data_IF_791888224917
#
_entry.id   IF_791888224917
#
_cell.length_a   1.000
_cell.length_b   1.000
_cell.length_c   1.000
_cell.angle_alpha   90.00
_cell.angle_beta   90.00
_cell.angle_gamma   90.00
#
_symmetry.space_group_name_H-M   'P 1'
#
loop_
_entity.id
_entity.type
_entity.pdbx_description
1 polymer ?
#
# COMPACT_ATOMS: atom_id res chain seq x y z
N UNK A 1 -6.77 -8.46 -14.88
CA UNK A 1 -6.42 -7.97 -13.36
C UNK A 1 -5.45 -6.76 -13.92
N UNK A 2 -5.41 -5.56 -12.58
CA UNK A 2 -4.24 -4.64 -12.91
C UNK A 2 -3.41 -4.81 -11.59
N UNK A 3 -2.09 -4.99 -11.67
CA UNK A 3 -1.22 -4.70 -10.56
C UNK A 3 -0.87 -2.85 -10.60
N UNK A 4 -0.45 -2.39 -9.10
CA UNK A 4 -0.38 -1.04 -9.35
C UNK A 4 1.11 -1.22 -8.36
N UNK A 5 2.28 -0.79 -8.09
CA UNK A 5 2.91 -0.97 -7.08
C UNK A 5 2.86 0.55 -6.51
N UNK A 6 2.37 0.81 -5.12
CA UNK A 6 2.53 2.14 -4.79
C UNK A 6 3.53 2.40 -4.01
N UNK A 7 4.27 1.88 -3.66
CA UNK A 7 5.79 2.03 -2.70
C UNK A 7 6.22 0.72 -2.98
N UNK A 8 8.13 1.29 -3.26
CA UNK A 8 8.71 -0.07 -3.64
C UNK A 8 10.36 0.17 -2.90
N UNK A 9 10.36 0.77 -1.72
CA UNK A 9 11.40 1.19 -0.87
C UNK A 9 11.65 -0.22 0.07
N UNK A 10 12.62 -0.41 0.38
CA UNK A 10 12.86 -1.55 1.51
C UNK A 10 13.07 -0.77 2.61
N UNK A 11 12.27 -0.60 4.04
CA UNK A 11 13.39 -0.90 4.90
C UNK A 11 13.01 0.98 6.02
N UNK A 12 13.77 1.71 5.28
CA UNK A 12 12.98 3.37 5.12
C UNK A 12 12.57 4.05 3.56
N UNK A 13 11.68 4.96 3.78
CA UNK A 13 11.71 5.59 2.85
C UNK A 13 12.81 6.41 2.23
N UNK A 14 12.79 6.46 0.70
CA UNK A 14 13.59 7.42 0.39
C UNK A 14 13.06 9.00 -0.37
N UNK A 15 13.61 9.83 -0.80
CA UNK A 15 12.97 11.04 -1.61
C UNK A 15 12.26 10.49 -2.66
N UNK A 16 12.40 9.50 -3.55
CA UNK A 16 11.80 8.86 -4.57
C UNK A 16 11.23 7.46 -4.56
N UNK A 17 11.36 7.11 -3.28
CA UNK A 17 10.58 5.56 -3.53
C UNK A 17 9.90 5.27 -1.55
N UNK A 18 8.66 5.27 -1.80
CA UNK A 18 7.85 5.51 -0.45
C UNK A 18 7.99 3.49 0.19
N UNK A 19 7.56 3.37 1.19
CA UNK A 19 7.72 1.80 1.71
C UNK A 19 6.59 1.18 1.37
N UNK A 20 6.75 0.17 1.56
CA UNK A 20 6.15 -1.23 0.58
C UNK A 20 4.60 -1.26 0.74
N UNK A 21 4.14 -0.91 -0.65
CA UNK A 21 2.76 -1.53 -0.53
C UNK A 21 2.37 -1.19 -2.26
N UNK A 22 1.50 -2.44 -2.40
CA UNK A 22 1.09 -2.98 -3.74
C UNK A 22 -0.67 -3.22 -4.21
N UNK A 23 -1.09 -2.01 -5.20
CA UNK A 23 -2.52 -2.64 -5.10
C UNK A 23 -3.04 -3.00 -6.50
N UNK A 24 -3.30 -4.27 -5.73
CA UNK A 24 -4.28 -5.07 -7.23
C UNK A 24 -5.40 -4.78 -7.20
N UNK A 25 -6.04 -4.26 -8.20
CA UNK A 25 -7.48 -3.70 -8.84
C UNK A 25 -7.98 -4.73 -10.14
N UNK A 26 -9.58 -5.35 -9.43
CA UNK A 26 -10.17 -6.34 -9.62
C UNK A 26 -11.64 -6.14 -9.97
N UNK A 27 -11.93 -5.86 -10.94
CA UNK A 27 -13.62 -5.24 -11.11
C UNK A 27 -14.14 -4.61 -10.77
N UNK A 28 -13.37 -3.28 -10.38
CA UNK A 28 -13.49 -2.04 -9.12
C UNK A 28 -13.44 -2.10 -7.81
N UNK A 29 -13.27 -3.33 -7.42
CA UNK A 29 -12.22 -3.69 -6.16
C UNK A 29 -11.15 -3.45 -6.18
N UNK A 30 -10.45 -2.95 -4.78
CA UNK A 30 -9.21 -3.20 -4.79
C UNK A 30 -8.22 -4.30 -3.12
N UNK A 31 -7.32 -4.93 -3.92
CA UNK A 31 -6.78 -5.45 -2.75
C UNK A 31 -5.43 -5.25 -2.64
N UNK A 32 -4.93 -4.79 -1.20
CA UNK A 32 -3.59 -4.22 -0.70
C UNK A 32 -2.63 -5.13 0.03
N UNK A 33 -1.89 -5.19 -0.70
CA UNK A 33 -0.94 -5.99 -0.40
C UNK A 33 0.52 -5.11 0.56
N UNK A 34 0.14 -5.41 1.91
CA UNK A 34 1.14 -4.56 2.58
C UNK A 34 0.76 -3.28 2.62
N UNK A 35 0.90 -2.63 3.73
CA UNK A 35 0.16 -1.13 3.83
C UNK A 35 1.17 -0.22 5.19
N UNK A 36 2.44 -0.03 3.94
CA UNK A 36 3.49 0.84 4.34
C UNK A 36 3.32 2.26 4.46
N UNK A 37 3.87 2.96 5.07
CA UNK A 37 3.75 4.55 5.46
C UNK A 37 3.51 5.01 4.37
N UNK A 38 2.56 6.05 3.78
CA UNK A 38 1.93 7.13 2.44
C UNK A 38 1.60 5.94 1.79
N UNK A 39 0.95 4.26 1.76
CA UNK A 39 0.41 3.64 0.99
C UNK A 39 -0.96 4.31 0.56
N UNK A 40 -1.57 4.99 1.52
CA UNK A 40 -3.17 5.51 1.18
C UNK A 40 -2.96 6.95 -0.03
N UNK A 41 -1.80 7.57 0.02
CA UNK A 41 -1.16 8.52 -0.63
C UNK A 41 -0.66 8.25 -2.23
N UNK A 42 -0.20 6.98 -2.28
CA UNK A 42 0.06 6.12 -3.57
C UNK A 42 -1.29 5.56 -3.69
N UNK A 43 -2.01 5.08 -3.60
CA UNK A 43 -3.36 5.10 -3.83
C UNK A 43 -4.10 6.56 -4.67
N UNK A 44 -4.42 7.32 -4.05
CA UNK A 44 -4.68 8.66 -4.72
C UNK A 44 -4.14 8.80 -5.76
N UNK A 45 -2.94 8.98 -5.89
CA UNK A 45 -1.39 9.43 -6.84
C UNK A 45 -2.11 8.30 -7.87
N UNK A 46 -2.32 7.16 -7.76
CA UNK A 46 -2.60 5.89 -9.04
C UNK A 46 -4.21 6.44 -9.14
N UNK A 47 -4.52 7.08 -8.38
CA UNK A 47 -6.19 7.53 -9.22
C UNK A 47 -7.08 6.28 -8.67
N UNK A 48 -6.69 5.66 -7.44
CA UNK A 48 -7.81 4.43 -6.87
C UNK A 48 -8.26 4.64 -5.59
N UNK A 49 -9.54 4.35 -5.39
CA UNK A 49 -10.29 4.60 -4.55
C UNK A 49 -10.24 3.93 -3.13
N UNK A 50 -9.54 4.13 -2.24
CA UNK A 50 -9.65 3.71 -0.74
C UNK A 50 -10.51 2.94 -0.47
N UNK A 51 -12.09 3.99 -0.66
CA UNK A 51 -13.09 3.14 -0.38
C UNK A 51 -13.43 1.95 -1.09
N UNK A 52 -12.95 1.28 -2.39
CA UNK A 52 -12.71 0.32 -2.42
C UNK A 52 -11.71 -0.74 -2.14
N UNK A 53 -10.89 -0.26 -1.12
CA UNK A 53 -10.51 -1.64 -0.37
C UNK A 53 -11.13 -2.68 -0.01
N UNK A 54 -11.30 -3.69 -0.62
CA UNK A 54 -12.42 -5.18 0.24
C UNK A 54 -11.28 -6.18 0.90
N UNK A 55 -9.89 -5.94 0.59
CA UNK A 55 -9.24 -6.96 1.25
C UNK A 55 -7.27 -6.24 1.76
N UNK A 56 -7.10 -5.89 2.75
CA UNK A 56 -5.59 -5.46 2.88
C UNK A 56 -5.16 -6.89 3.67
N UNK A 57 -3.55 -7.47 3.29
CA UNK A 57 -2.62 -8.60 3.36
C UNK A 57 -1.52 -8.01 3.65
N UNK A 58 -1.27 -8.34 5.04
CA UNK A 58 0.15 -7.64 5.74
C UNK A 58 1.02 -8.92 5.87
N UNK A 59 1.84 -8.71 5.13
CA UNK A 59 3.23 -9.87 5.33
C UNK A 59 3.94 -10.21 6.42
N UNK A 60 4.15 -9.04 7.21
CA UNK A 60 4.51 -9.48 8.25
C UNK A 60 4.79 -7.76 9.40
N UNK A 61 5.22 -8.38 10.54
CA UNK A 61 5.69 -6.93 11.42
C UNK A 61 6.79 -6.39 11.07
N UNK A 62 7.59 -6.17 10.40
CA UNK A 62 8.44 -5.39 9.98
C UNK A 62 7.94 -3.65 9.56
N UNK A 63 7.86 -2.57 10.17
CA UNK A 63 7.34 -1.35 10.43
C UNK A 63 6.91 -0.72 8.69
N UNK A 64 7.88 -0.60 7.91
CA UNK A 64 7.56 -0.39 6.79
C UNK A 64 6.41 -0.96 5.86
N UNK A 65 5.89 -2.25 6.38
CA UNK A 65 5.06 -3.36 5.91
C UNK A 65 3.75 -3.13 6.10
N UNK A 66 3.69 -2.46 7.58
CA UNK A 66 2.04 -2.03 8.12
C UNK A 66 2.10 -0.62 9.21
N UNK A 67 3.02 -0.06 8.95
CA UNK A 67 2.57 1.37 9.63
C UNK A 67 2.10 2.50 9.17
N UNK A 68 1.05 2.10 7.97
CA UNK A 68 0.59 2.90 7.00
C UNK A 68 -1.31 2.78 7.72
N UNK A 69 -1.59 1.19 7.92
CA UNK A 69 -2.64 1.32 8.28
C UNK A 69 -3.10 1.84 8.96
N UNK A 70 -3.54 1.90 10.06
CA UNK A 70 -3.86 3.03 10.98
C UNK A 70 -4.06 3.84 10.74
N UNK A 71 -3.53 4.94 9.71
CA UNK A 71 -3.55 6.53 8.82
C UNK A 71 -5.40 5.74 7.52
N UNK A 72 -4.89 4.84 7.27
CA UNK A 72 -5.69 4.24 6.19
C UNK A 72 -7.42 3.84 6.98
N UNK A 73 -7.46 2.92 7.84
CA UNK A 73 -8.77 2.57 8.57
C UNK A 73 -9.13 3.84 9.11
N UNK A 74 -8.56 4.69 10.01
CA UNK A 74 -9.03 6.62 10.35
C UNK A 74 -9.07 7.25 9.03
N UNK A 75 -8.97 7.13 7.87
CA UNK A 75 -9.37 7.43 6.61
C UNK A 75 -10.66 6.80 5.83
N UNK A 76 -10.66 5.71 6.04
CA UNK A 76 -12.04 5.15 5.68
C UNK A 76 -12.99 5.10 6.79
N UNK A 77 -13.29 5.23 7.76
CA UNK A 77 -13.87 5.62 8.95
C UNK A 77 -14.47 7.11 8.29
N UNK A 78 -13.51 7.93 7.98
CA UNK A 78 -14.22 9.03 8.28
C UNK A 78 -14.86 9.68 6.56
N UNK A 79 -14.45 8.88 5.71
CA UNK A 79 -15.21 8.31 3.91
C UNK A 79 -16.63 7.93 4.55
N UNK A 80 -16.82 7.56 5.85
CA UNK A 80 -18.56 6.52 5.97
C UNK A 80 -18.25 5.38 5.36
N UNK A 81 -17.54 4.63 5.30
CA UNK A 81 -17.44 3.37 4.45
C UNK A 81 -18.50 2.59 5.10
N UNK A 82 -19.48 1.60 4.14
CA UNK A 82 -20.42 0.74 5.15
C UNK A 82 -19.97 -0.70 4.55
N UNK A 83 -18.99 -1.36 3.36
CA UNK A 83 -18.68 -2.41 2.76
C UNK A 83 -17.63 -2.81 3.91
N UNK A 84 -17.80 -4.57 4.44
CA UNK A 84 -16.97 -4.97 4.83
C UNK A 84 -15.02 -4.95 4.54
N UNK A 85 -14.49 -4.94 5.34
CA UNK A 85 -13.25 -4.77 5.06
C UNK A 85 -12.25 -6.28 5.68
N UNK A 86 -11.91 -6.87 4.75
CA UNK A 86 -11.02 -8.10 5.77
C UNK A 86 -9.49 -7.68 5.68
N UNK A 87 -8.93 -8.14 6.69
CA UNK A 87 -7.31 -7.79 6.85
C UNK A 87 -6.85 -8.69 7.37
N UNK A 88 -5.80 -9.89 6.35
CA UNK A 88 -5.50 -10.79 6.34
C UNK A 88 -4.04 -10.88 6.73
N UNK A 89 -3.17 -11.49 7.67
CA UNK A 89 -2.11 -10.88 8.21
C UNK A 89 -1.45 -12.30 9.46
N UNK A 90 -0.50 -12.30 9.80
CA UNK A 90 0.45 -13.13 10.67
C UNK A 90 -0.47 -12.82 12.09
N UNK A 91 -1.06 -13.76 12.98
CA UNK A 91 -1.52 -13.99 14.27
C UNK A 91 -0.75 -12.49 14.90
N UNK A 92 -1.67 -11.76 15.68
CA UNK A 92 -1.72 -10.31 16.26
C UNK A 92 -1.72 -9.47 15.36
N UNK A 93 -2.16 -9.35 14.59
CA UNK A 93 -2.67 -8.46 13.48
C UNK A 93 -4.56 -8.09 13.87
N UNK A 94 -5.22 -8.90 14.55
CA UNK A 94 -6.25 -8.31 14.87
C UNK A 94 -6.11 -7.71 16.42
N UNK A 95 -4.93 -8.15 17.27
CA UNK A 95 -4.52 -7.42 18.45
C UNK A 95 -4.17 -6.03 18.19
N UNK A 96 -3.23 -5.75 17.37
CA UNK A 96 -2.17 -4.99 16.93
C UNK A 96 -3.66 -3.62 16.50
N UNK A 97 -4.41 -3.74 14.93
CA UNK A 97 -5.76 -3.17 15.13
C UNK A 97 -6.38 -2.49 16.07
N UNK A 98 -7.16 -3.52 16.62
CA UNK A 98 -8.32 -3.55 18.32
C UNK A 98 -7.42 -2.64 19.08
N UNK A 99 -5.89 -2.52 19.46
CA UNK A 99 -5.46 -2.12 20.64
C UNK A 99 -5.29 -0.33 20.29
N UNK A 100 -4.68 -0.52 18.49
CA UNK A 100 -4.35 1.08 18.06
C UNK A 100 -6.02 2.06 17.73
N UNK A 101 -6.83 1.43 17.78
CA UNK A 101 -8.53 1.50 17.62
C UNK A 101 -8.98 2.37 19.18
N UNK A 102 -8.57 1.37 20.07
CA UNK A 102 -9.08 1.57 21.30
C UNK A 102 -7.88 2.89 21.91
N UNK A 103 -7.06 3.06 21.73
CA UNK A 103 -5.84 4.05 22.49
C UNK A 103 -6.41 5.46 21.65
N UNK A 104 -6.88 5.33 20.33
CA UNK A 104 -7.08 6.16 19.53
C UNK A 104 -8.61 7.03 19.84
N UNK A 105 -9.32 5.79 20.17
CA UNK A 105 -10.94 6.64 20.63
C UNK A 105 -11.51 6.33 18.98
N UNK A 106 -11.09 5.82 17.85
CA UNK A 106 -11.51 5.66 16.84
C UNK A 106 -12.35 4.37 16.48
N UNK A 107 -13.76 4.54 16.87
CA UNK A 107 -14.96 3.45 16.46
C UNK A 107 -14.86 3.39 14.32
N UNK A 108 -15.06 2.17 14.06
CA UNK A 108 -15.32 1.95 12.84
C UNK A 108 -16.93 1.93 13.03
N UNK A 109 -17.10 2.41 11.60
CA UNK A 109 -18.68 2.10 11.19
C UNK A 109 -18.70 1.18 10.23
N UNK A 110 -17.91 0.36 9.83
CA UNK A 110 -18.20 -0.68 8.93
C UNK A 110 -17.11 -1.82 9.57
N UNK A 111 -17.49 -3.14 9.55
CA UNK A 111 -16.91 -4.65 9.77
C UNK A 111 -15.99 -4.54 9.31
N UNK A 112 -14.77 -5.51 10.21
CA UNK A 112 -13.57 -5.73 10.13
C UNK A 112 -13.29 -7.48 10.68
N UNK A 113 -13.07 -8.20 9.43
CA UNK A 113 -12.83 -9.38 9.45
C UNK A 113 -11.59 -9.97 9.57
N UNK A 114 -10.92 -10.51 10.38
CA UNK A 114 -9.30 -10.67 10.45
C UNK A 114 -9.26 -12.12 10.12
N UNK A 115 -8.44 -12.51 9.33
CA UNK A 115 -7.61 -13.58 8.94
C UNK A 115 -6.68 -14.60 9.26
N UNK A 116 -6.19 -14.41 10.22
CA UNK A 116 -4.91 -14.46 10.71
C UNK A 116 -3.89 -15.80 10.78
N UNK A 117 -3.34 -16.07 9.84
CA UNK A 117 -2.02 -17.38 9.65
C UNK A 117 -1.13 -17.42 10.95
N UNK A 118 -1.45 -18.37 11.71
CA UNK A 118 -0.36 -19.09 12.78
C UNK A 118 1.27 -19.34 11.98
N UNK A 119 2.32 -19.49 12.74
CA UNK A 119 3.69 -19.93 12.30
C UNK A 119 3.83 -21.36 11.64
N UNK A 120 2.77 -22.42 12.34
CA UNK A 120 2.53 -23.54 12.03
C UNK A 120 1.88 -23.90 10.97
N UNK A 121 1.44 -23.27 10.28
CA UNK A 121 0.40 -23.02 8.78
C UNK A 121 1.67 -23.39 7.63
N UNK A 122 1.26 -24.47 7.30
CA UNK A 122 2.28 -24.38 5.42
C UNK A 122 1.60 -23.68 4.94
N UNK A 123 0.07 -23.71 4.33
CA UNK A 123 -1.17 -22.92 3.64
C UNK A 123 -1.66 -22.75 3.68
N UNK A 124 -2.60 -21.56 3.67
CA UNK A 124 -3.87 -20.91 3.74
C UNK A 124 -4.40 -20.43 3.24
N UNK A 125 -6.10 -20.65 3.39
CA UNK A 125 -6.65 -19.66 2.29
C UNK A 125 -7.35 -18.51 2.82
N UNK A 126 -6.73 -17.81 2.63
CA UNK A 126 -6.74 -16.49 3.75
C UNK A 126 -8.49 -15.76 2.96
N UNK A 127 -8.39 -16.07 1.69
CA UNK A 127 -9.97 -15.32 1.14
C UNK A 127 -10.15 -16.59 -0.07
N UNK A 128 -11.24 -17.23 0.20
CA UNK A 128 -12.32 -17.97 -0.24
C UNK A 128 -13.29 -17.55 -1.19
N UNK A 129 -13.60 -16.71 -2.51
CA UNK A 129 -14.60 -16.09 -2.94
C UNK A 129 -15.05 -17.33 -4.04
N UNK A 130 -16.37 -16.62 -4.40
CA UNK A 130 -17.21 -17.18 -5.41
C UNK A 130 -16.27 -17.79 -6.92
N UNK A 131 -15.38 -16.48 -7.36
CA UNK A 131 -14.41 -16.40 -8.48
C UNK A 131 -12.87 -16.14 -8.39
N UNK A 132 -12.40 -16.50 -7.13
CA UNK A 132 -11.58 -16.08 -6.76
C UNK A 132 -11.10 -16.52 -5.30
N UNK A 133 -9.62 -16.43 -4.95
CA UNK A 133 -8.86 -16.86 -4.16
C UNK A 133 -7.50 -16.65 -3.77
N UNK A 134 -7.52 -16.10 -2.56
CA UNK A 134 -5.92 -15.70 -2.11
C UNK A 134 -5.56 -16.53 -0.95
N UNK A 135 -4.55 -17.01 -1.19
CA UNK A 135 -3.73 -18.34 -0.62
C UNK A 135 -2.21 -17.45 0.00
N UNK A 136 -1.81 -17.74 1.14
CA UNK A 136 -0.87 -17.36 1.96
C UNK A 136 -0.15 -18.40 2.09
N UNK A 137 1.40 -18.36 2.47
CA UNK A 137 2.41 -19.63 2.41
C UNK A 137 3.22 -18.88 3.17
N UNK A 138 4.49 -19.50 4.27
CA UNK A 138 5.01 -19.13 5.02
C UNK A 138 6.33 -18.66 4.10
N UNK A 139 7.28 -18.06 4.31
CA UNK A 139 8.20 -17.39 3.68
C UNK A 139 9.04 -17.01 4.54
N UNK A 140 10.33 -17.04 4.18
CA UNK A 140 11.95 -17.34 4.93
C UNK A 140 12.77 -16.18 5.34
N UNK A 141 12.24 -15.61 6.35
CA UNK A 141 12.45 -13.81 6.69
C UNK A 141 13.08 -13.65 8.26
N UNK A 142 13.06 -12.71 8.85
CA UNK A 142 13.85 -13.09 10.18
C UNK A 142 12.11 -12.86 10.94
N UNK A 143 11.72 -12.34 11.03
CA UNK A 143 10.57 -12.64 11.23
C UNK A 143 9.31 -13.59 10.47
N UNK A 144 8.45 -13.87 11.63
CA UNK A 144 7.61 -14.84 10.14
C UNK A 144 6.56 -13.90 9.47
N UNK A 145 6.79 -14.39 8.13
CA UNK A 145 6.43 -13.61 6.68
C UNK A 145 5.69 -14.64 5.53
N UNK A 146 4.63 -14.07 5.75
CA UNK A 146 3.65 -14.54 4.49
C UNK A 146 4.30 -13.88 3.04
N UNK A 147 4.16 -15.04 1.79
CA UNK A 147 3.83 -14.58 0.81
C UNK A 147 2.19 -14.52 0.37
N UNK A 148 1.83 -14.08 -0.35
CA UNK A 148 0.56 -14.14 -1.00
C UNK A 148 0.43 -14.81 -2.79
N UNK A 149 -0.79 -15.46 -3.23
CA UNK A 149 -1.06 -15.69 -4.11
C UNK A 149 -2.63 -15.44 -4.06
N UNK A 150 -2.82 -14.43 -5.24
CA UNK A 150 -4.52 -14.02 -6.09
C UNK A 150 -4.31 -15.02 -6.68
N UNK A 151 -5.59 -16.13 -7.08
CA UNK A 151 -6.00 -17.01 -8.48
C UNK A 151 -7.49 -16.67 -8.36
N UNK A 152 -7.33 -16.11 -9.87
CA UNK A 152 -9.14 -16.39 -10.09
C UNK A 152 -9.13 -17.59 -10.95
N UNK A 153 -10.48 -18.25 -10.49
CA UNK A 153 -11.00 -19.08 -10.65
C UNK A 153 -11.14 -19.70 -12.37
N UNK A 154 -10.88 -20.54 -12.87
CA UNK A 154 -10.86 -20.91 -13.88
C UNK A 154 -12.17 -20.41 -14.61
N UNK A 155 -12.59 -19.89 -15.43
CA UNK A 155 -13.43 -19.57 -16.67
C UNK A 155 -13.68 -20.62 -17.41
N UNK A 156 -15.03 -21.00 -17.43
CA UNK A 156 -15.63 -21.69 -18.25
C UNK A 156 -15.19 -21.35 -20.40
N UNK A 157 -14.95 -22.15 -20.91
CA UNK A 157 -14.60 -21.96 -22.38
C UNK A 157 -15.90 -21.05 -23.01
N UNK A 158 -15.04 -20.29 -24.07
CA UNK A 158 -16.08 -19.69 -25.21
C UNK A 158 -17.29 -20.41 -25.42
N UNK A 159 -18.26 -20.39 -25.34
CA UNK A 159 -19.27 -21.15 -26.25
C UNK A 159 -19.43 -20.69 -27.69
N UNK A 160 -19.28 -21.94 -28.50
CA UNK A 160 -19.79 -21.79 -29.89
C UNK A 160 -20.88 -21.68 -30.19
N UNK A 161 -21.18 -20.28 -30.46
CA UNK A 161 -22.62 -19.82 -30.21
C UNK A 161 -23.12 -20.20 -31.90
N UNK A 162 -23.18 -20.80 -32.72
CA UNK A 162 -23.52 -21.15 -33.96
C UNK A 162 -23.05 -22.76 -34.10
N UNK A 163 -22.62 -23.21 -33.40
CA UNK A 163 -22.97 -24.58 -33.07
C UNK A 163 -24.00 -25.50 -32.26
N UNK A 164 -24.08 -23.84 -31.30
CA UNK A 164 -25.12 -24.13 -30.68
C UNK A 164 -26.66 -24.07 -30.82
N UNK A 165 -26.46 -23.24 -31.61
CA UNK A 165 -27.85 -22.64 -32.77
C UNK A 165 -27.86 -23.62 -33.75
N UNK A 166 -26.74 -24.72 -33.82
CA UNK A 166 -27.19 -25.97 -34.90
C UNK A 166 -28.09 -26.83 -34.09
N UNK A 167 -27.70 -26.92 -33.65
CA UNK A 167 -28.55 -28.14 -32.24
C UNK A 167 -29.82 -27.90 -31.88
N UNK A 168 -30.20 -26.21 -31.70
CA UNK A 168 -31.47 -25.96 -31.45
C UNK A 168 -31.27 -25.61 -29.63
N UNK A 169 -29.71 -25.00 -29.52
CA UNK A 169 -29.46 -24.96 -28.13
C UNK A 169 -29.69 -23.76 -27.68
N UNK A 170 -30.76 -23.18 -27.22
CA UNK A 170 -31.41 -21.50 -27.15
C UNK A 170 -31.24 -21.15 -25.68
N UNK A 171 -31.84 -21.93 -24.94
CA UNK A 171 -32.11 -21.59 -23.06
C UNK A 171 -31.01 -21.52 -22.45
N UNK A 172 -30.92 -20.47 -21.84
CA UNK A 172 -30.18 -20.26 -20.75
C UNK A 172 -29.32 -21.32 -19.80
N UNK A 173 -30.33 -22.14 -19.18
CA UNK A 173 -30.49 -23.00 -18.57
C UNK A 173 -29.75 -24.65 -19.19
N UNK A 174 -29.57 -24.69 -20.66
CA UNK A 174 -28.71 -25.60 -21.16
C UNK A 174 -27.73 -24.45 -21.34
N UNK A 175 -27.07 -23.99 -21.66
CA UNK A 175 -25.99 -22.97 -21.11
C UNK A 175 -25.46 -22.90 -20.64
N UNK A 176 -26.44 -23.19 -19.21
CA UNK A 176 -25.38 -23.27 -17.79
C UNK A 176 -25.23 -24.58 -17.31
N UNK A 177 -25.52 -25.58 -17.76
CA UNK A 177 -25.22 -27.05 -17.69
C UNK A 177 -23.99 -27.34 -18.86
N UNK A 178 -23.95 -27.27 -19.86
CA UNK A 178 -23.13 -27.01 -20.83
C UNK A 178 -21.47 -26.23 -20.22
N UNK A 179 -21.99 -25.10 -19.93
CA UNK A 179 -20.63 -24.28 -19.29
C UNK A 179 -20.03 -24.89 -17.59
N UNK A 180 -20.73 -25.68 -17.13
CA UNK A 180 -20.03 -26.43 -15.99
C UNK A 180 -19.92 -27.22 -16.08
N UNK A 181 -19.68 -27.90 -17.27
CA UNK A 181 -19.32 -29.29 -18.31
C UNK A 181 -19.96 -30.46 -18.33
N UNK A 182 -21.37 -30.53 -18.52
CA UNK A 182 -22.32 -31.42 -18.33
C UNK A 182 -22.94 -31.40 -19.14
N UNK A 183 -23.33 -32.86 -19.86
CA UNK A 183 -24.02 -33.06 -20.76
C UNK A 183 -25.11 -32.81 -21.24
N UNK A 184 -26.35 -32.44 -22.25
CA UNK A 184 -27.19 -31.88 -22.32
C UNK A 184 -28.02 -33.15 -23.21
N UNK A 185 -29.10 -33.73 -22.93
CA UNK A 185 -30.23 -34.17 -23.38
C UNK A 185 -31.03 -33.35 -23.97
N UNK A 186 -31.32 -33.56 -25.53
CA UNK A 186 -32.51 -32.87 -26.46
C UNK A 186 -33.61 -33.46 -26.02
N UNK A 187 -34.91 -32.29 -26.49
CA UNK A 187 -36.14 -33.39 -26.28
C UNK A 187 -36.41 -34.21 -27.45
N UNK A 188 -35.54 -34.47 -28.67
CA UNK A 188 -35.53 -35.56 -29.62
C UNK A 188 -34.12 -36.64 -28.98
N UNK A 189 -34.09 -37.12 -27.77
CA UNK A 189 -33.28 -37.80 -27.59
C UNK A 189 -32.12 -37.49 -27.20
N UNK A 190 -31.12 -36.75 -28.43
CA UNK A 190 -29.84 -36.65 -28.86
C UNK A 190 -29.16 -36.22 -27.63
N UNK A 191 -28.26 -36.46 -26.92
CA UNK A 191 -27.31 -35.78 -26.02
C UNK A 191 -26.02 -35.47 -26.31
N UNK A 192 -25.75 -33.95 -26.12
CA UNK A 192 -24.48 -33.30 -27.08
C UNK A 192 -23.86 -33.29 -25.63
N UNK A 193 -22.70 -33.20 -26.05
CA UNK A 193 -21.24 -33.47 -24.77
C UNK A 193 -20.93 -31.75 -24.92
N UNK A 194 -20.90 -31.46 -23.90
CA UNK A 194 -20.28 -29.93 -23.08
C UNK A 194 -19.15 -29.69 -24.54
N UNK A 195 -18.50 -30.56 -24.49
CA UNK A 195 -16.83 -30.59 -25.23
C UNK A 195 -17.08 -29.53 -26.32
N UNK A 196 -18.52 -29.68 -27.50
CA UNK A 196 -18.81 -30.00 -28.53
C UNK A 196 -19.29 -28.58 -28.99
N UNK A 197 -19.73 -27.95 -28.09
CA UNK A 197 -20.20 -26.32 -27.51
C UNK A 197 -19.49 -24.99 -26.90
N UNK A 198 -18.93 -26.19 -26.12
CA UNK A 198 -17.90 -25.02 -25.53
C UNK A 198 -16.31 -25.57 -25.23
N UNK A 199 -15.92 -24.35 -25.69
CA UNK A 199 -14.15 -24.36 -25.72
C UNK A 199 -13.44 -24.82 -24.52
N UNK A 200 -11.91 -25.01 -24.50
CA UNK A 200 -11.43 -25.57 -23.41
C UNK A 200 -11.26 -24.14 -22.16
N UNK A 201 -11.39 -24.63 -20.95
CA UNK A 201 -11.29 -23.59 -20.25
C UNK A 201 -10.52 -22.54 -20.08
N UNK A 202 -10.82 -21.74 -19.22
CA UNK A 202 -9.76 -20.56 -20.26
C UNK A 202 -9.25 -20.08 -18.32
N UNK A 203 -7.62 -20.34 -17.87
CA UNK A 203 -7.17 -19.88 -16.70
C UNK A 203 -7.13 -18.95 -15.99
N UNK A 204 -7.68 -18.49 -15.04
CA UNK A 204 -7.99 -17.09 -13.96
C UNK A 204 -6.46 -16.36 -14.11
N UNK A 205 -7.11 -15.06 -13.99
CA UNK A 205 -5.39 -14.27 -13.97
C UNK A 205 -4.88 -14.58 -12.61
N UNK A 206 -3.76 -14.48 -12.40
CA UNK A 206 -3.13 -14.84 -11.72
C UNK A 206 -1.86 -14.08 -10.81
N UNK A 207 -1.91 -13.74 -9.43
CA UNK A 207 -0.53 -12.92 -9.47
C UNK A 207 0.17 -13.37 -7.71
N UNK A 208 1.00 -13.32 -7.63
CA UNK A 208 1.99 -13.63 -6.26
C UNK A 208 2.73 -12.19 -6.00
N UNK A 209 2.54 -12.21 -4.66
CA UNK A 209 3.15 -11.02 -3.89
C UNK A 209 4.17 -11.89 -2.86
N UNK A 210 5.56 -11.39 -3.38
CA UNK A 210 6.57 -12.06 -2.22
C UNK A 210 7.53 -11.17 -2.37
N UNK A 211 7.17 -9.99 -0.91
CA UNK A 211 8.24 -9.58 -0.62
C UNK A 211 9.27 -10.27 0.37
N UNK A 212 9.49 -9.47 1.79
CA UNK A 212 10.72 -9.73 2.81
C UNK A 212 11.13 -11.33 2.64
N UNK A 213 11.90 -11.87 2.29
CA UNK A 213 12.56 -13.23 2.17
C UNK A 213 13.88 -13.70 1.81
N UNK A 214 14.56 -14.50 2.15
CA UNK A 214 15.73 -15.60 1.25
C UNK A 214 14.80 -16.27 0.02
N UNK A 215 15.91 -16.53 -0.80
CA UNK A 215 14.84 -17.77 -1.70
C UNK A 215 14.45 -19.04 -0.83
N UNK A 216 13.31 -19.20 -1.08
CA UNK A 216 12.57 -20.75 -0.07
C UNK A 216 11.27 -20.96 -1.29
N UNK A 217 10.97 -22.70 -1.35
CA UNK A 217 10.23 -23.11 -1.93
C UNK A 217 8.97 -23.01 -1.88
N UNK A 218 8.45 -22.12 -1.02
CA UNK A 218 7.27 -21.34 -0.77
C UNK A 218 6.99 -20.39 -1.92
N UNK A 219 7.88 -19.41 -1.98
CA UNK A 219 8.17 -18.60 -2.93
C UNK A 219 7.59 -19.30 -4.47
N UNK A 220 8.54 -20.28 -4.52
CA UNK A 220 8.59 -20.91 -6.36
C UNK A 220 6.78 -21.25 -5.56
N UNK A 221 6.37 -21.71 -5.05
CA UNK A 221 4.54 -22.58 -4.93
C UNK A 221 4.07 -21.25 -5.04
N UNK A 222 3.91 -20.36 -4.58
CA UNK A 222 2.80 -19.18 -4.92
C UNK A 222 3.12 -18.61 -6.18
N UNK A 223 4.12 -18.51 -6.87
CA UNK A 223 4.61 -17.83 -8.32
C UNK A 223 4.03 -18.44 -9.15
N UNK A 224 3.72 -19.96 -8.51
CA UNK A 224 3.95 -21.20 -9.77
C UNK A 224 3.01 -20.72 -11.18
N UNK A 225 2.88 -20.81 -12.54
CA UNK A 225 2.29 -20.64 -13.51
C UNK A 225 1.60 -19.50 -13.16
N UNK A 226 2.13 -17.90 -12.39
CA UNK A 226 1.16 -17.17 -12.35
C UNK A 226 1.46 -16.08 -13.32
N UNK A 227 0.87 -15.32 -14.07
CA UNK A 227 0.78 -13.95 -14.57
C UNK A 227 1.90 -13.03 -14.21
N UNK A 228 1.97 -12.85 -12.82
CA UNK A 228 3.01 -11.67 -12.63
C UNK A 228 3.22 -12.04 -11.35
N UNK A 229 4.53 -12.36 -11.17
CA UNK A 229 5.23 -12.05 -9.88
C UNK A 229 5.74 -11.17 -9.07
N UNK A 230 5.06 -10.21 -8.86
CA UNK A 230 6.11 -9.50 -7.73
C UNK A 230 7.16 -10.29 -6.49
N UNK A 231 8.24 -9.97 -6.70
CA UNK A 231 9.32 -10.32 -5.63
C UNK A 231 10.42 -9.47 -5.42
N UNK A 232 10.84 -9.43 -3.85
CA UNK A 232 11.72 -8.53 -3.70
C UNK A 232 13.18 -8.89 -4.46
N UNK A 233 13.74 -7.30 -4.42
CA UNK A 233 15.53 -7.63 -4.79
C UNK A 233 15.72 -6.67 -4.71
N UNK A 234 16.12 -7.14 -2.61
CA UNK A 234 16.64 -6.10 -1.87
C UNK A 234 17.76 -5.38 -2.26
N UNK A 235 18.57 -6.78 -2.96
CA UNK A 235 20.07 -6.70 -2.51
C UNK A 235 20.37 -7.13 -4.49
N UNK A 236 21.71 -6.69 -4.46
CA UNK A 236 22.01 -7.15 -6.05
C UNK A 236 23.17 -8.32 -5.72
N UNK A 237 23.95 -9.36 -6.40
CA UNK A 237 24.86 -10.37 -6.32
C UNK A 237 26.18 -10.22 -5.70
N UNK A 238 26.44 -9.27 -5.78
CA UNK A 238 27.98 -8.72 -4.86
C UNK A 238 27.34 -8.52 -3.39
N UNK A 239 26.40 -8.21 -2.50
CA UNK A 239 25.62 -8.18 -1.61
C UNK A 239 25.02 -9.62 -1.18
N UNK A 240 25.15 -10.71 -1.65
CA UNK A 240 24.68 -12.05 -1.48
C UNK A 240 24.30 -12.46 0.27
N UNK A 241 25.88 -11.98 0.64
CA UNK A 241 25.47 -12.69 2.31
C UNK A 241 25.11 -11.59 2.88
N UNK A 242 24.99 -10.38 2.62
CA UNK A 242 24.29 -9.30 2.87
C UNK A 242 22.74 -9.53 3.05
N UNK A 243 22.29 -10.11 1.98
CA UNK A 243 20.77 -10.34 1.81
C UNK A 243 20.81 -11.72 2.21
N UNK A 244 21.27 -12.57 2.65
CA UNK A 244 21.06 -13.63 3.45
C UNK A 244 21.02 -13.40 5.03
N UNK A 245 21.96 -12.42 5.65
CA UNK A 245 22.00 -11.93 6.60
C UNK A 245 21.28 -11.07 7.46
N UNK A 246 20.34 -10.46 6.50
CA UNK A 246 19.58 -9.47 6.93
C UNK A 246 18.06 -10.48 6.43
N UNK A 247 17.71 -11.96 5.70
CA UNK A 247 16.41 -12.14 5.49
C UNK A 247 15.95 -11.89 4.32
N UNK A 248 16.97 -11.59 3.33
CA UNK A 248 16.03 -11.00 2.24
C UNK A 248 17.18 -11.55 0.60
N UNK A 249 16.19 -11.00 -0.01
CA UNK A 249 16.83 -12.06 -1.64
C UNK A 249 17.96 -10.79 -2.16
N UNK A 250 18.18 -11.53 -3.54
CA UNK A 250 19.04 -10.87 -4.73
C UNK A 250 18.21 -10.79 -5.58
N UNK A 251 18.34 -9.79 -6.35
CA UNK A 251 18.21 -10.16 -7.58
C UNK A 251 18.02 -10.90 -8.67
N UNK A 252 18.82 -11.93 -8.37
CA UNK A 252 19.36 -13.36 -9.20
C UNK A 252 18.46 -14.62 -8.08
N UNK A 253 17.96 -14.18 -6.89
CA UNK A 253 17.55 -15.27 -6.28
C UNK A 253 15.92 -14.68 -6.82
N UNK A 254 15.31 -13.52 -6.74
CA UNK A 254 13.83 -13.44 -7.64
C UNK A 254 13.71 -14.18 -8.95
N UNK A 255 14.92 -14.06 -9.63
CA UNK A 255 14.99 -14.42 -11.57
C UNK A 255 14.84 -16.41 -11.22
N UNK A 256 15.57 -16.74 -10.03
CA UNK A 256 15.58 -18.22 -9.95
C UNK A 256 14.11 -18.31 -9.48
N UNK A 257 13.39 -17.96 -8.58
CA UNK A 257 11.77 -18.16 -8.54
C UNK A 257 11.15 -17.80 -9.21
N UNK A 258 11.18 -16.82 -10.22
CA UNK A 258 10.79 -17.03 -11.44
C UNK A 258 10.58 -17.86 -12.77
N UNK A 259 11.96 -18.30 -12.77
CA UNK A 259 12.51 -19.33 -13.60
C UNK A 259 11.43 -20.41 -13.11
N UNK A 260 11.85 -21.14 -12.02
CA UNK A 260 11.72 -22.52 -11.15
C UNK A 260 9.79 -22.53 -10.93
N UNK A 261 9.58 -21.26 -10.73
CA UNK A 261 7.88 -21.28 -10.88
C UNK A 261 7.13 -20.99 -12.11
N UNK A 262 8.13 -20.92 -13.28
CA UNK A 262 7.34 -20.75 -14.43
C UNK A 262 6.32 -19.34 -14.78
N UNK A 263 6.89 -18.29 -14.20
CA UNK A 263 5.83 -16.93 -14.31
C UNK A 263 5.94 -16.44 -15.54
N UNK A 264 5.14 -15.80 -15.83
CA UNK A 264 4.78 -15.05 -17.45
C UNK A 264 5.90 -13.83 -16.99
N UNK A 265 5.54 -12.88 -15.82
CA UNK A 265 6.19 -11.61 -15.93
C UNK A 265 7.01 -11.55 -14.29
N UNK A 266 8.33 -11.39 -14.20
CA UNK A 266 8.78 -10.81 -12.66
C UNK A 266 8.37 -9.53 -12.34
N UNK A 267 8.10 -8.93 -11.69
CA UNK A 267 8.31 -7.40 -11.07
C UNK A 267 8.99 -7.50 -10.10
N UNK A 268 10.34 -7.13 -9.97
CA UNK A 268 10.99 -6.58 -8.40
C UNK A 268 11.06 -5.55 -8.51
N UNK A 269 11.16 -5.49 -6.42
CA UNK A 269 10.60 -4.56 -5.97
C UNK A 269 11.21 -4.56 -4.75
N UNK A 270 10.98 -3.87 -3.94
CA UNK A 270 11.67 -3.73 -2.49
C UNK A 270 12.98 -3.11 -2.34
N UNK A 271 13.55 -2.53 -2.94
CA UNK A 271 14.76 -2.13 -3.04
C UNK A 271 15.39 -1.53 -1.99
N UNK A 272 16.57 -1.57 -1.68
CA UNK A 272 17.46 -0.62 -0.69
C UNK A 272 17.63 0.41 -1.23
N UNK A 273 17.36 1.68 -0.08
CA UNK A 273 18.11 3.25 -0.54
C UNK A 273 19.24 3.07 -1.28
N UNK A 274 20.45 2.11 -0.94
CA UNK A 274 21.84 2.35 -1.35
C UNK A 274 21.81 2.16 -3.28
N UNK A 275 20.76 1.64 -3.58
CA UNK A 275 20.76 2.26 -5.21
C UNK A 275 20.38 3.12 -6.07
N UNK A 276 20.86 4.10 -6.33
CA UNK A 276 20.78 5.18 -6.79
C UNK A 276 19.73 5.09 -8.41
N UNK A 277 20.89 3.96 -8.67
CA UNK A 277 20.49 2.92 -9.95
C UNK A 277 19.84 1.72 -10.15
N UNK A 278 18.57 1.70 -9.92
CA UNK A 278 17.90 -0.22 -10.27
C UNK A 278 17.88 -0.93 -11.34
N UNK A 279 18.77 0.35 -12.37
CA UNK A 279 18.79 -1.04 -13.80
C UNK A 279 20.15 -1.98 -13.73
N UNK A 280 20.98 -1.94 -12.30
CA UNK A 280 21.68 -2.58 -12.30
C UNK A 280 21.41 -4.20 -12.09
N UNK A 281 20.32 -3.92 -10.83
CA UNK A 281 19.44 -4.98 -10.43
C UNK A 281 18.78 -5.79 -11.47
N UNK A 282 18.14 -4.91 -12.11
CA UNK A 282 16.91 -5.09 -13.41
C UNK A 282 18.05 -6.43 -14.65
N UNK A 283 19.70 -5.50 -14.49
CA UNK A 283 20.15 -6.25 -15.25
C UNK A 283 20.46 -7.85 -14.33
N UNK A 284 20.96 -7.98 -13.90
CA UNK A 284 20.98 -9.18 -13.07
C UNK A 284 19.87 -10.10 -12.93
N UNK A 285 19.04 -9.69 -12.14
CA UNK A 285 17.82 -10.48 -13.07
C UNK A 285 16.94 -10.66 -14.19
N UNK A 286 17.64 -9.93 -15.44
CA UNK A 286 17.30 -10.66 -16.81
C UNK A 286 18.47 -11.50 -17.38
N UNK A 287 19.39 -12.00 -16.79
CA UNK A 287 20.29 -12.89 -17.13
C UNK A 287 19.73 -14.14 -16.29
N UNK A 288 19.15 -14.40 -15.46
CA UNK A 288 18.03 -15.49 -15.03
C UNK A 288 16.38 -15.60 -15.46
N UNK A 289 16.35 -14.48 -15.97
CA UNK A 289 14.59 -14.79 -16.46
C UNK A 289 14.49 -13.15 -17.15
N UNK A 290 14.55 -13.46 -18.56
CA UNK A 290 14.37 -12.23 -19.15
C UNK A 290 13.12 -11.08 -18.89
N UNK A 291 11.98 -12.14 -18.65
CA UNK A 291 10.38 -11.05 -18.63
C UNK A 291 10.87 -10.63 -17.30
N UNK A 292 11.80 -9.75 -17.18
CA UNK A 292 11.48 -9.03 -15.86
C UNK A 292 11.68 -7.33 -15.85
N UNK A 293 10.38 -6.50 -15.05
CA UNK A 293 10.11 -5.39 -14.97
C UNK A 293 10.53 -4.84 -13.41
N UNK A 294 11.05 -3.44 -13.41
CA UNK A 294 11.39 -3.00 -12.43
C UNK A 294 9.76 -2.32 -11.65
N UNK A 295 9.82 -2.93 -10.54
CA UNK A 295 8.30 -2.07 -10.08
C UNK A 295 8.75 -0.34 -10.39
N UNK A 296 7.99 0.27 -10.93
CA UNK A 296 7.92 1.86 -10.94
C UNK A 296 6.44 2.08 -10.45
N UNK A 297 6.48 2.84 -9.44
CA UNK A 297 5.52 3.49 -8.48
C UNK A 297 4.20 4.27 -9.01
N UNK A 298 3.54 3.65 -9.15
CA UNK A 298 1.98 4.22 -9.91
C UNK A 298 2.02 3.72 -11.34
N UNK A 299 2.52 2.87 -11.80
CA UNK A 299 2.90 2.39 -13.09
C UNK A 299 1.62 1.45 -12.85
N UNK A 300 0.65 1.19 -13.68
CA UNK A 300 -0.22 0.52 -14.02
C UNK A 300 0.25 -1.27 -14.42
N UNK A 301 0.50 -2.45 -13.96
CA UNK A 301 0.70 -3.37 -14.98
C UNK A 301 -0.35 -4.47 -15.01
N UNK A 302 -0.11 -4.99 -16.24
CA UNK A 302 -1.39 -5.85 -16.57
C UNK A 302 -1.31 -7.04 -16.26
N UNK A 303 -2.19 -8.00 -16.16
CA UNK A 303 -2.11 -9.37 -16.46
C UNK A 303 -2.13 -9.84 -17.95
N UNK A 304 -3.14 -9.68 -18.30
CA UNK A 304 -2.88 -9.20 -19.85
C UNK A 304 -2.32 -7.91 -20.67
N UNK A 305 -1.12 -7.92 -21.61
CA UNK A 305 -0.59 -7.11 -22.35
C UNK A 305 -1.65 -6.43 -22.98
N UNK A 306 -2.79 -7.37 -23.57
CA UNK A 306 -3.04 -6.30 -24.94
C UNK A 306 -4.24 -5.62 -23.98
N UNK A 307 -4.52 -5.18 -22.76
CA UNK A 307 -5.38 -4.50 -21.91
C UNK A 307 -4.66 -2.98 -21.72
N UNK A 308 -3.36 -2.85 -21.70
CA UNK A 308 -2.75 -1.58 -21.18
C UNK A 308 -2.85 -0.12 -21.68
N UNK A 309 -4.00 -0.18 -22.56
CA UNK A 309 -4.74 1.46 -23.16
C UNK A 309 -6.31 1.46 -21.77
N UNK A 310 -5.75 2.39 -20.92
CA UNK A 310 -6.93 3.42 -20.82
C UNK A 310 -7.48 3.36 -19.70
N UNK A 311 -7.38 2.38 -18.37
CA UNK A 311 -8.69 1.95 -17.61
C UNK A 311 -7.68 2.94 -16.05
N UNK A 312 -6.73 3.50 -15.88
CA UNK A 312 -6.22 4.63 -15.16
C UNK A 312 -5.49 5.59 -15.69
N UNK A 313 -6.08 6.31 -15.12
CA UNK A 313 -5.45 7.99 -15.25
C UNK A 313 -4.99 8.49 -14.39
N UNK A 314 -3.60 9.11 -14.36
CA UNK A 314 -3.66 9.25 -13.28
C UNK A 314 -4.21 11.02 -12.77
N UNK A 315 -4.27 10.87 -11.77
CA UNK A 315 -4.98 12.40 -11.12
C UNK A 315 -4.29 13.82 -11.01
N UNK A 316 -3.17 13.80 -10.48
CA UNK A 316 -2.26 14.69 -10.31
C UNK A 316 -1.26 15.27 -11.97
N UNK A 317 -1.79 16.01 -12.32
CA UNK A 317 -1.23 17.18 -13.19
C UNK A 317 -0.27 17.59 -12.03
N UNK A 318 1.36 17.35 -12.16
CA UNK A 318 1.90 18.32 -11.76
C UNK A 318 1.80 19.78 -11.52
N UNK A 319 1.67 20.29 -10.69
CA UNK A 319 1.19 22.24 -10.96
C UNK A 319 2.78 22.95 -11.40
N UNK A 320 2.78 22.71 -12.90
CA UNK A 320 4.21 23.44 -13.26
C UNK A 320 4.30 24.70 -12.10
N UNK A 321 4.91 24.90 -11.42
CA UNK A 321 5.23 26.01 -10.62
C UNK A 321 5.95 27.23 -11.37
N UNK A 322 6.61 27.09 -12.76
CA UNK A 322 7.65 27.56 -13.67
C UNK A 322 6.36 27.99 -14.35
N UNK A 323 5.25 27.86 -14.84
CA UNK A 323 4.13 28.71 -15.34
C UNK A 323 3.36 30.01 -14.70
N UNK A 324 4.42 31.44 -15.26
CA UNK A 324 3.72 32.37 -15.17
C UNK A 324 2.31 32.50 -15.78
N UNK A 325 1.19 33.25 -15.31
CA UNK A 325 0.22 33.67 -15.77
C UNK A 325 0.30 34.13 -17.65
N UNK A 326 -0.34 33.74 -18.46
CA UNK A 326 -0.07 34.91 -19.86
C UNK A 326 -0.05 35.94 -19.54
N UNK A 327 1.14 36.74 -19.81
CA UNK A 327 1.01 38.40 -19.85
C UNK A 327 -0.53 38.46 -20.92
N UNK A 328 -1.52 39.39 -20.71
CA UNK A 328 -2.82 39.93 -21.60
C UNK A 328 -2.05 40.84 -22.54
N UNK A 329 -1.31 40.62 -23.63
CA UNK A 329 -1.44 41.93 -24.51
C UNK A 329 -2.76 42.40 -24.97
N UNK A 330 -2.92 43.90 -23.85
CA UNK A 330 -4.01 44.78 -23.98
C UNK A 330 -3.57 45.56 -25.14
N UNK A 331 -3.87 45.52 -26.23
CA UNK A 331 -3.86 46.43 -27.74
C UNK A 331 -5.57 46.77 -27.44
N UNK A 332 -5.25 48.59 -27.55
CA UNK A 332 -6.40 49.16 -27.61
C UNK A 332 -5.83 50.93 -27.58
N UNK A 333 -5.72 50.86 -28.99
CA UNK A 333 -5.56 52.59 -29.15
C UNK A 333 -6.68 53.57 -29.34
N UNK A 334 -6.68 54.51 -29.07
CA UNK A 334 -7.35 55.62 -29.46
C UNK A 334 -6.52 57.04 -29.58
N UNK A 335 -6.84 57.85 -30.41
CA UNK A 335 -5.75 59.17 -30.69
C UNK A 335 -5.97 60.12 -30.22
N UNK A 336 -4.98 60.86 -30.36
CA UNK A 336 -5.54 62.73 -30.11
C UNK A 336 -5.73 63.66 -28.47
N UNK A 337 -5.17 64.33 -28.32
CA UNK A 337 -4.24 65.62 -28.22
C UNK A 337 -3.34 66.42 -27.75
N UNK A 338 -2.38 67.02 -28.50
CA UNK A 338 -1.15 67.55 -27.51
C UNK A 338 -1.53 68.92 -26.87
N UNK A 339 -0.26 69.32 -26.27
CA UNK A 339 -0.10 70.67 -25.98
C UNK A 339 1.58 70.87 -25.74
N UNK A 340 2.24 71.26 -25.85
CA UNK A 340 3.88 71.64 -25.75
C UNK A 340 3.74 72.05 -24.20
N UNK A 341 4.81 72.39 -23.46
CA UNK A 341 5.83 73.47 -23.11
C UNK A 341 6.51 72.86 -22.03
N UNK A 342 8.25 73.78 -22.17
CA UNK A 342 8.97 74.37 -20.73
C UNK A 342 9.42 73.23 -19.24
N UNK A 343 10.14 72.65 -19.03
CA UNK A 343 11.37 73.14 -18.68
C UNK A 343 11.35 73.67 -16.98
N UNK A 344 12.37 73.21 -16.67
CA UNK A 344 13.48 73.79 -15.34
C UNK A 344 12.26 73.07 -14.32
N UNK A 345 13.38 73.05 -13.21
CA UNK A 345 14.32 72.46 -12.31
C UNK A 345 14.44 72.27 -10.69
N UNK A 346 15.00 71.15 -10.01
CA UNK A 346 15.11 71.30 -8.42
C UNK A 346 14.35 70.54 -7.99
N UNK A 347 15.59 69.46 -7.53
CA UNK A 347 16.14 69.28 -5.85
C UNK A 347 15.30 69.70 -4.78
N UNK A 348 15.30 68.33 -4.21
CA UNK A 348 15.64 68.29 -2.69
C UNK A 348 14.35 68.09 -1.65
N UNK A 349 14.79 66.59 -0.50
CA UNK A 349 14.27 66.83 0.27
C UNK A 349 12.80 66.27 0.66
N UNK A 350 11.84 65.51 0.85
CA UNK A 350 12.62 65.14 2.35
C UNK A 350 11.58 64.68 3.23
N UNK A 351 11.07 63.49 3.73
CA UNK A 351 10.30 63.38 5.29
C UNK A 351 9.07 63.54 4.79
N UNK A 352 8.55 61.83 5.33
CA UNK A 352 7.01 62.12 6.08
C UNK A 352 7.17 61.30 6.70
N UNK A 353 6.90 61.39 8.35
CA UNK A 353 6.70 60.94 9.62
C UNK A 353 4.94 60.98 9.90
N UNK A 354 4.45 60.24 10.51
CA UNK A 354 2.97 59.74 10.84
C UNK A 354 2.14 58.69 9.94
N UNK A 355 1.62 57.79 11.20
CA UNK A 355 1.28 57.58 12.41
C UNK A 355 -0.08 57.38 12.92
N UNK A 356 -0.13 56.23 13.97
CA UNK A 356 -0.93 56.46 14.64
C UNK A 356 -2.44 55.87 14.07
N UNK A 357 -3.47 55.10 14.42
CA UNK A 357 -3.83 54.44 15.89
C UNK A 357 -4.63 52.74 15.62
N UNK A 358 -4.52 51.52 16.40
CA UNK A 358 -5.09 51.36 17.02
C UNK A 358 -6.49 51.78 16.64
N UNK A 359 -7.47 50.17 16.80
CA UNK A 359 -8.25 49.76 18.17
C UNK A 359 -8.79 48.39 18.05
N UNK A 360 -8.71 47.70 19.73
CA UNK A 360 -9.22 46.26 19.78
C UNK A 360 -10.55 46.15 20.02
N UNK A 361 -11.12 45.07 20.24
CA UNK A 361 -12.40 43.87 20.86
C UNK A 361 -13.77 44.29 21.75
N UNK A 362 -13.91 43.53 21.75
CA UNK A 362 -15.36 43.45 22.77
C UNK A 362 -16.27 42.23 22.29
N UNK A 363 -16.62 40.83 22.77
CA UNK A 363 -16.71 40.73 24.23
C UNK A 363 -17.88 40.61 24.78
N UNK A 364 -18.78 39.76 25.25
CA UNK A 364 -20.36 39.29 25.71
C UNK A 364 -21.30 38.74 24.89
N UNK A 365 -22.37 37.80 24.93
CA UNK A 365 -22.87 37.60 26.38
C UNK A 365 -24.32 36.88 26.13
N UNK A 366 -24.79 35.80 25.75
CA UNK A 366 -25.66 35.05 26.99
C UNK A 366 -27.39 35.65 26.68
N UNK A 367 -28.40 35.01 26.59
CA UNK A 367 -29.61 34.50 27.17
C UNK A 367 -30.23 33.11 26.73
N UNK A 368 -31.00 32.57 28.22
CA UNK A 368 -32.13 31.56 27.77
C UNK A 368 -33.44 31.41 27.57
N UNK A 369 -33.55 30.62 27.15
CA UNK A 369 -35.55 30.68 27.29
C UNK A 369 -35.63 28.73 28.05
N UNK A 370 -36.58 28.82 28.70
CA UNK A 370 -37.36 27.09 29.40
C UNK A 370 -38.68 27.66 28.83
N UNK A 371 -39.30 26.17 28.81
CA UNK A 371 -40.53 25.83 29.15
C UNK A 371 -41.04 24.44 28.12
N UNK A 372 -42.24 23.53 28.27
CA UNK A 372 -42.13 23.00 29.87
C UNK A 372 -43.16 21.95 29.70
N UNK A 373 -43.01 20.85 30.79
CA UNK A 373 -44.46 20.00 30.48
C UNK A 373 -44.18 18.56 30.25
N UNK A 374 -44.65 17.80 30.64
CA UNK A 374 -45.45 17.02 32.15
C UNK A 374 -45.19 15.58 32.06
N UNK A 375 -44.88 14.51 32.75
CA UNK A 375 -46.01 14.41 34.21
C UNK A 375 -46.39 12.57 33.73
N UNK A 376 -46.30 11.48 34.86
CA UNK A 376 -46.77 10.73 35.00
C UNK A 376 -46.15 9.02 34.34
N UNK A 377 -45.79 8.11 35.16
CA UNK A 377 -46.05 7.61 36.40
C UNK A 377 -45.85 6.55 36.73
N UNK A 378 -44.45 5.79 37.59
CA UNK A 378 -45.32 5.59 39.10
C UNK A 378 -45.40 4.10 38.86
N UNK A 379 -44.17 3.43 39.79
CA UNK A 379 -44.37 2.06 40.39
C UNK A 379 -42.92 1.62 41.00
N UNK A 380 -43.19 1.61 42.09
CA UNK A 380 -42.25 0.73 42.50
C UNK A 380 -42.68 -0.24 43.40
N UNK A 381 -41.88 -1.80 43.81
CA UNK A 381 -41.78 -2.65 45.12
C UNK A 381 -40.59 -2.60 45.66
N UNK A 382 -40.02 -3.00 46.79
CA UNK A 382 -38.68 -3.56 47.51
C UNK A 382 -39.03 -4.93 48.01
N UNK A 383 -37.89 -5.53 48.15
CA UNK A 383 -37.90 -6.36 48.95
C UNK A 383 -36.38 -7.11 48.37
N UNK A 384 -35.11 -7.94 49.03
CA UNK A 384 -34.73 -7.94 50.73
C UNK A 384 -34.14 -9.44 50.96
N UNK A 385 -33.11 -9.50 51.58
CA UNK A 385 -32.69 -10.31 52.46
C UNK A 385 -31.34 -10.76 51.63
N UNK A 386 -30.00 -10.56 51.87
CA UNK A 386 -29.26 -10.84 53.62
C UNK A 386 -29.18 -12.14 53.92
N UNK A 387 -27.94 -12.76 53.49
CA UNK A 387 -27.20 -13.21 54.92
C UNK A 387 -25.90 -13.70 54.43
N UNK A 388 -24.97 -13.70 54.99
CA UNK A 388 -23.49 -13.79 55.86
C UNK A 388 -23.17 -15.48 55.94
N UNK A 389 -22.04 -15.76 55.84
CA UNK A 389 -21.19 -16.60 56.70
C UNK A 389 -20.18 -16.78 56.00
N UNK A 390 -18.53 -17.40 56.42
CA UNK A 390 -18.01 -16.81 57.57
C UNK A 390 -16.58 -17.79 57.78
N UNK A 391 -15.35 -17.53 58.12
CA UNK A 391 -14.41 -17.86 58.54
C UNK A 391 -13.17 -18.00 56.93
N UNK A 392 -12.31 -17.82 57.69
CA UNK A 392 -11.13 -17.92 58.72
C UNK A 392 -9.69 -18.65 57.88
N UNK A 393 -8.51 -18.72 57.72
CA UNK A 393 -7.72 -17.88 59.12
C UNK A 393 -6.17 -17.88 58.41
N UNK A 394 -4.90 -16.81 58.73
CA UNK A 394 -4.15 -16.95 58.99
C UNK A 394 -2.96 -17.22 58.25
N UNK A 395 -1.71 -16.94 58.47
CA UNK A 395 -0.92 -16.30 58.85
C UNK A 395 0.45 -16.12 58.18
N UNK A 396 1.66 -15.27 58.64
CA UNK A 396 2.92 -14.94 58.58
C UNK A 396 4.15 -14.24 56.90
N UNK A 397 4.35 -13.22 57.36
CA UNK A 397 5.43 -12.44 58.03
C UNK A 397 6.56 -13.03 57.26
N UNK A 398 7.33 -12.15 56.55
CA UNK A 398 8.65 -11.49 57.49
C UNK A 398 9.14 -10.70 56.43
N UNK A 399 9.75 -9.21 57.26
CA UNK A 399 10.31 -8.42 56.39
C UNK A 399 11.39 -9.14 56.26
N UNK A 400 12.61 -8.47 55.65
CA UNK A 400 14.36 -7.69 56.20
C UNK A 400 14.46 -7.11 55.08
N UNK A 401 14.43 -5.69 56.05
CA UNK A 401 15.74 -4.56 55.27
C UNK A 401 17.01 -4.85 56.22
N UNK A 402 17.93 -4.44 54.74
CA UNK A 402 19.31 -3.86 55.72
C UNK A 402 19.62 -2.81 55.05
N UNK A 403 20.05 -1.75 55.47
CA UNK A 403 20.73 -0.24 55.43
C UNK A 403 21.70 -0.18 55.12
N UNK A 404 22.81 0.87 55.33
CA UNK A 404 24.28 0.86 55.17
C UNK A 404 24.99 0.98 53.63
N UNK A 405 25.82 1.22 52.61
CA UNK A 405 25.92 2.74 52.76
C UNK A 405 27.12 3.02 52.64
N UNK A 406 28.38 3.91 51.85
CA UNK A 406 29.07 4.30 51.53
C UNK A 406 29.69 4.71 50.28
N UNK A 407 29.78 5.73 49.81
CA UNK A 407 30.98 6.26 49.12
C UNK A 407 31.94 6.02 48.12
N UNK A 408 31.66 6.12 46.90
CA UNK A 408 32.61 7.02 46.40
C UNK A 408 32.71 6.87 44.95
N UNK A 409 32.57 8.72 44.87
CA UNK A 409 33.03 9.38 43.55
C UNK A 409 33.44 9.00 42.44
N UNK A 410 33.04 9.11 40.89
CA UNK A 410 33.83 9.26 39.58
C UNK A 410 33.37 10.63 39.08
N UNK A 411 33.94 11.10 38.89
CA UNK A 411 34.20 12.38 38.04
C UNK A 411 34.04 11.84 36.45
N UNK A 412 33.06 12.48 35.59
CA UNK A 412 33.49 12.59 34.42
C UNK A 412 34.08 13.92 34.17
N UNK A 413 35.89 13.94 33.76
CA UNK A 413 36.27 14.52 33.40
C UNK A 413 36.27 15.30 31.64
N UNK A 414 35.85 16.35 31.70
CA UNK A 414 35.75 16.84 30.48
C UNK A 414 37.19 17.20 30.38
N UNK A 415 37.74 17.04 28.69
CA UNK A 415 39.09 17.31 28.95
C UNK A 415 39.24 17.94 27.08
N UNK A 416 38.91 19.14 26.70
CA UNK A 416 39.38 20.00 25.79
C UNK A 416 40.58 19.58 25.04
N UNK A 417 40.42 20.25 23.75
CA UNK A 417 40.89 20.35 22.78
C UNK A 417 42.23 19.93 22.44
N UNK A 418 43.35 19.70 21.67
CA UNK A 418 44.45 19.88 21.01
C UNK A 418 44.65 20.11 19.82
N UNK A 419 44.69 21.15 18.87
CA UNK A 419 44.83 21.14 17.62
C UNK A 419 46.27 20.90 17.23
N UNK A 420 46.59 19.76 16.41
CA UNK A 420 47.81 19.62 15.43
C UNK A 420 47.12 19.67 13.96
N UNK A 421 48.06 20.46 13.63
CA UNK A 421 47.81 20.69 12.39
C UNK A 421 48.65 19.96 11.33
N UNK A 422 47.99 19.23 10.12
CA UNK A 422 48.67 18.64 9.17
C UNK A 422 47.87 19.06 7.95
N UNK A 423 48.27 20.05 7.11
CA UNK A 423 47.87 20.29 5.72
C UNK A 423 48.10 18.91 4.96
N UNK A 424 47.45 18.47 4.31
CA UNK A 424 47.29 17.35 3.44
C UNK A 424 45.82 18.00 2.54
N UNK A 425 46.20 18.80 1.01
CA UNK A 425 45.38 19.20 0.23
C UNK A 425 44.40 18.30 -0.26
N UNK A 426 43.07 19.18 -0.34
CA UNK A 426 41.81 18.46 -0.87
C UNK A 426 41.52 19.02 -2.05
N UNK A 427 41.95 18.52 -3.01
CA UNK A 427 41.53 18.69 -4.23
C UNK A 427 40.70 17.13 -4.69
N UNK A 428 39.47 17.00 -4.12
CA UNK A 428 38.93 16.34 -5.05
C UNK A 428 38.47 16.45 -6.70
N UNK A 429 38.36 15.57 -7.11
CA UNK A 429 37.86 15.92 -8.83
C UNK A 429 36.36 15.86 -8.99
N UNK A 430 35.57 17.18 -9.03
CA UNK A 430 34.75 17.13 -9.89
C UNK A 430 34.00 15.84 -10.24
N UNK A 431 32.88 15.10 -10.06
CA UNK A 431 31.77 14.26 -10.23
C UNK A 431 32.02 14.51 -11.91
N UNK A 432 32.40 12.99 -12.74
CA UNK A 432 31.67 13.75 -14.45
C UNK A 432 30.54 13.36 -14.40
N UNK A 433 29.31 14.22 -14.84
CA UNK A 433 28.28 13.16 -14.98
C UNK A 433 28.58 12.75 -16.21
N UNK A 434 28.47 11.00 -16.29
CA UNK A 434 28.25 10.30 -17.35
C UNK A 434 27.49 10.67 -18.34
N UNK A 435 27.60 11.21 -20.02
CA UNK A 435 27.01 11.49 -20.62
C UNK A 435 25.77 10.27 -20.86
N UNK A 436 24.49 10.49 -20.73
CA UNK A 436 23.20 9.69 -21.36
C UNK A 436 23.63 9.45 -22.69
N UNK A 437 23.24 7.59 -22.58
CA UNK A 437 23.61 6.98 -23.71
C UNK A 437 22.15 7.34 -24.53
N UNK A 438 22.02 7.21 -25.84
CA UNK A 438 20.91 7.04 -26.53
C UNK A 438 19.99 6.05 -26.41
N UNK A 439 19.71 4.58 -25.67
CA UNK A 439 19.39 4.40 -25.07
C UNK A 439 18.31 4.45 -23.43
N UNK A 440 18.74 5.73 -23.09
CA UNK A 440 18.01 6.86 -22.14
C UNK A 440 16.59 6.89 -22.62
N UNK A 441 16.13 7.12 -23.94
CA UNK A 441 15.21 7.39 -24.54
C UNK A 441 14.04 6.59 -24.71
N UNK A 442 13.26 6.18 -23.42
CA UNK A 442 11.91 5.02 -23.23
C UNK A 442 11.14 5.66 -22.40
N UNK A 443 10.58 7.09 -22.63
CA UNK A 443 10.01 7.93 -21.84
C UNK A 443 8.03 7.89 -23.31
N UNK A 444 8.16 7.02 -24.10
CA UNK A 444 7.29 6.80 -25.17
C UNK A 444 6.97 5.12 -25.08
N UNK A 445 6.31 4.80 -24.19
CA UNK A 445 5.04 3.79 -25.00
C UNK A 445 4.41 3.31 -23.71
#
# INVERSE_FOLDING_TARGET
MIVVPLGIASATPTSTRHLPSVALWREGSVYLFDCGENAQMGMLQAGLKRSKIDCIFISHFDVDHYSGLMGLLSTLQLQRRDRELIIAGPKGIKEFVEWNLNFSGVELGFEVTYNEVDEGEEVTRVVDADDFYVEARPLKHRRFCLGYRFQEKDKPGKVDAAKAAQFGITDDEQFKELKAGNNLTLDDGKVIEAYEIVGHPRPGDSFAYVTDTEYCPNAVKLAMNTNILYHEATFGNQLADKAKETGHSTAADAARVATEAQTKLLVIGHFSARYTNLHVLLKEAREGFYPTWLANELRPIFTDPTHERGIITPKVELKDLTKNPPRQSGGGGSRHSGRRDSRDSRDHRGQSRGGKNFRSRRGGGGNYNRDNRDSRGGGGYRSGGGNRYGGGSNDRYRNDRYDRGGDSNRSYGSSSYNRDRNDQDNTQPNKTITPRTSYDDFDRF
#
